data_IF_859631414569
#
_entry.id   IF_859631414569
#
_cell.length_a   1.000
_cell.length_b   1.000
_cell.length_c   1.000
_cell.angle_alpha   90.00
_cell.angle_beta   90.00
_cell.angle_gamma   90.00
#
_symmetry.space_group_name_H-M   'P 1'
#
loop_
_entity.id
_entity.type
_entity.pdbx_description
1 polymer ?
#
# COMPACT_ATOMS: atom_id res chain seq x y z
N UNK A 1 3.60 16.05 30.35
CA UNK A 1 3.05 14.72 29.40
C UNK A 1 2.83 14.99 28.04
N UNK A 2 4.02 14.78 27.40
CA UNK A 2 3.51 14.61 25.22
C UNK A 2 2.92 14.17 25.02
N UNK A 3 2.00 14.91 24.45
CA UNK A 3 0.65 14.98 23.54
C UNK A 3 1.32 13.77 22.62
N UNK A 4 1.10 12.48 22.77
CA UNK A 4 1.60 11.46 21.40
C UNK A 4 0.60 11.66 20.35
N UNK A 5 0.84 12.38 19.33
CA UNK A 5 0.99 13.28 18.19
C UNK A 5 0.27 11.70 17.33
N UNK A 6 -1.18 11.62 17.16
CA UNK A 6 -2.37 10.99 16.40
C UNK A 6 -2.00 10.68 14.91
N UNK A 7 -0.57 11.01 14.30
CA UNK A 7 0.05 11.10 12.90
C UNK A 7 -0.80 9.68 12.01
N UNK A 8 -1.78 10.10 11.18
CA UNK A 8 -2.04 8.49 10.57
C UNK A 8 -1.23 8.80 9.30
N UNK A 9 -0.97 7.81 8.94
CA UNK A 9 -0.38 7.87 7.33
C UNK A 9 -1.78 7.00 6.03
N UNK A 10 -1.51 7.38 4.99
CA UNK A 10 -2.85 6.72 4.03
C UNK A 10 -1.45 6.66 2.66
N UNK A 11 -1.67 5.47 2.43
CA UNK A 11 -0.53 4.99 1.33
C UNK A 11 -1.20 4.54 0.50
N UNK A 12 -1.20 4.94 -1.26
CA UNK A 12 -1.66 4.52 -2.06
C UNK A 12 -0.77 3.86 -2.98
N UNK A 13 -0.44 2.17 -2.92
CA UNK A 13 0.63 1.69 -3.14
C UNK A 13 1.26 1.38 -4.37
N UNK A 14 -0.07 1.64 -5.57
CA UNK A 14 0.48 1.62 -6.92
C UNK A 14 0.78 2.71 -7.35
N UNK A 15 0.74 4.15 -6.85
CA UNK A 15 1.50 5.31 -6.93
C UNK A 15 2.83 5.48 -6.65
N UNK A 16 2.73 5.40 -5.34
CA UNK A 16 3.91 4.42 -4.62
C UNK A 16 5.16 4.08 -5.47
N UNK A 17 4.66 3.17 -5.93
CA UNK A 17 5.24 1.50 -6.74
C UNK A 17 5.97 2.04 -7.95
N UNK A 18 4.84 3.34 -8.45
CA UNK A 18 5.32 3.42 -10.49
C UNK A 18 6.47 4.39 -9.99
N UNK A 19 6.17 5.63 -8.99
CA UNK A 19 7.24 7.00 -8.90
C UNK A 19 8.55 6.19 -8.36
N UNK A 20 8.61 5.52 -7.59
CA UNK A 20 9.70 5.00 -6.77
C UNK A 20 10.69 4.15 -8.44
N UNK A 21 9.74 3.10 -9.07
CA UNK A 21 10.53 2.42 -10.12
C UNK A 21 10.57 3.64 -11.05
N UNK A 22 9.80 4.38 -11.54
CA UNK A 22 10.19 5.76 -12.87
C UNK A 22 11.70 6.17 -12.07
N UNK A 23 12.20 5.97 -10.81
CA UNK A 23 13.07 6.91 -10.17
C UNK A 23 14.36 5.70 -10.40
N UNK A 24 14.06 4.77 -11.02
CA UNK A 24 14.97 3.47 -10.56
C UNK A 24 15.21 2.81 -9.34
N UNK A 25 14.66 3.13 -8.49
CA UNK A 25 14.83 2.37 -7.38
C UNK A 25 14.04 1.16 -7.10
N UNK A 26 14.31 0.43 -5.73
CA UNK A 26 13.29 -0.54 -5.41
C UNK A 26 12.93 -0.61 -4.04
N UNK A 27 11.75 -0.10 -3.69
CA UNK A 27 11.77 -0.03 -2.36
C UNK A 27 11.33 -1.10 -1.27
N UNK A 28 11.95 -0.98 -0.30
CA UNK A 28 11.81 -1.91 1.31
C UNK A 28 10.79 -1.50 1.64
N UNK A 29 9.74 -2.16 2.06
CA UNK A 29 8.54 -1.21 2.76
C UNK A 29 9.04 -1.45 4.17
N UNK A 30 9.25 -2.73 4.43
CA UNK A 30 10.00 -2.72 5.91
C UNK A 30 10.51 -1.43 6.72
N UNK A 31 11.72 -1.26 5.80
CA UNK A 31 12.45 0.37 5.84
C UNK A 31 11.98 1.36 6.08
N UNK A 32 10.96 1.25 4.64
CA UNK A 32 9.59 2.42 4.75
C UNK A 32 8.90 2.80 5.67
N UNK A 33 8.62 1.54 6.44
CA UNK A 33 7.68 2.12 8.04
C UNK A 33 8.54 2.44 8.92
N UNK A 34 9.74 1.78 9.25
CA UNK A 34 10.16 3.05 10.02
C UNK A 34 10.74 4.02 9.70
N UNK A 35 10.92 4.45 8.63
CA UNK A 35 10.97 6.44 8.18
C UNK A 35 9.97 6.70 8.38
N UNK A 36 8.93 6.02 8.08
CA UNK A 36 7.67 6.68 8.60
C UNK A 36 7.27 7.04 10.04
N UNK A 37 7.71 6.15 10.61
CA UNK A 37 8.23 5.93 12.37
C UNK A 37 8.72 6.76 12.57
N UNK A 38 9.72 6.97 12.41
CA UNK A 38 10.96 7.95 13.05
C UNK A 38 10.57 9.23 12.52
N UNK A 39 10.40 9.66 11.57
CA UNK A 39 10.62 11.07 10.95
C UNK A 39 8.80 11.82 11.21
N UNK A 40 8.17 10.85 10.82
CA UNK A 40 6.54 11.78 11.08
C UNK A 40 5.94 11.07 12.23
N UNK A 41 6.56 10.55 13.10
CA UNK A 41 5.75 9.85 14.57
C UNK A 41 4.86 8.87 13.90
N UNK A 42 4.19 8.05 13.04
CA UNK A 42 3.29 7.82 12.46
C UNK A 42 3.05 7.16 13.84
N UNK A 43 1.24 6.76 14.30
CA UNK A 43 0.82 5.73 14.59
C UNK A 43 0.57 4.81 14.24
N UNK A 44 -0.12 4.56 13.03
CA UNK A 44 -0.56 3.75 12.23
C UNK A 44 -0.75 4.27 10.53
N UNK A 45 -0.20 3.18 9.90
CA UNK A 45 0.01 3.54 8.44
C UNK A 45 -1.44 2.52 7.58
N UNK A 46 -1.80 3.14 6.95
CA UNK A 46 -2.94 2.23 5.74
C UNK A 46 -2.45 2.14 4.42
N UNK A 47 -2.49 0.84 4.09
CA UNK A 47 -1.80 1.01 2.74
C UNK A 47 -3.17 0.00 1.80
N UNK A 48 -3.03 1.57 1.02
CA UNK A 48 -4.48 0.53 -0.28
C UNK A 48 -3.92 0.04 -1.08
N UNK A 49 -4.09 -1.08 -1.19
CA UNK A 49 -3.55 -2.09 -2.87
C UNK A 49 -4.51 -2.94 -3.28
N UNK A 50 -4.08 -3.19 -4.55
CA UNK A 50 -5.53 -4.05 -5.01
C UNK A 50 -5.33 -5.67 -4.69
N UNK A 51 -6.74 -6.38 -4.87
CA UNK A 51 -6.52 -7.51 -4.58
C UNK A 51 -5.72 -8.50 -5.86
N UNK A 52 -4.91 -8.93 -5.24
CA UNK A 52 -4.41 -10.38 -7.08
C UNK A 52 -4.33 -11.69 -6.37
N UNK A 53 -5.20 -12.83 -6.51
CA UNK A 53 -5.27 -14.11 -5.76
C UNK A 53 -3.46 -14.65 -6.08
N UNK A 54 -2.80 -15.53 -5.51
CA UNK A 54 -1.25 -15.48 -5.62
C UNK A 54 -0.46 -15.18 -4.84
N UNK A 55 -1.21 -13.76 -4.49
CA UNK A 55 -0.04 -12.44 -3.89
C UNK A 55 -0.22 -12.52 -2.56
N UNK A 56 -0.80 -13.62 -1.35
CA UNK A 56 -0.67 -13.87 -0.41
C UNK A 56 0.20 -13.54 0.64
N UNK A 57 1.37 -14.05 0.38
CA UNK A 57 2.81 -14.03 0.58
C UNK A 57 3.37 -12.31 1.15
N UNK A 58 3.55 -11.99 -0.16
CA UNK A 58 3.27 -10.31 -0.61
C UNK A 58 2.37 -9.31 1.12
N UNK A 59 1.19 -9.72 0.75
CA UNK A 59 0.27 -8.88 2.24
C UNK A 59 0.47 -9.35 3.23
N UNK A 60 0.92 -10.46 3.21
CA UNK A 60 1.38 -11.16 4.93
C UNK A 60 2.41 -10.25 5.02
N UNK A 61 3.42 -10.12 4.26
CA UNK A 61 4.48 -9.51 4.59
C UNK A 61 4.34 -8.28 5.06
N UNK A 62 3.56 -7.26 4.31
CA UNK A 62 3.38 -5.85 4.74
C UNK A 62 2.87 -5.66 5.76
N UNK A 63 1.33 -6.48 6.13
CA UNK A 63 0.81 -6.98 7.25
C UNK A 63 2.02 -6.59 8.52
N UNK A 64 3.21 -7.76 8.70
CA UNK A 64 3.50 -8.21 9.36
C UNK A 64 5.10 -7.25 9.46
N UNK A 65 5.68 -6.04 8.36
CA UNK A 65 6.07 -4.92 8.30
C UNK A 65 5.42 -3.69 9.36
N UNK A 66 3.96 -3.77 9.10
CA UNK A 66 3.07 -2.72 10.73
C UNK A 66 1.85 -2.10 10.11
N UNK A 67 2.05 -2.77 8.16
CA UNK A 67 0.85 -1.62 7.75
C UNK A 67 -0.48 -2.03 8.00
N UNK A 68 -1.53 -1.24 7.70
CA UNK A 68 -2.97 -2.10 7.77
C UNK A 68 -3.04 -2.18 6.33
N UNK A 69 -3.25 -3.03 5.85
CA UNK A 69 -3.33 -3.26 4.55
C UNK A 69 -4.77 -3.52 3.97
N UNK A 70 -5.27 -2.53 3.21
CA UNK A 70 -6.58 -2.13 2.39
C UNK A 70 -6.78 -2.36 1.30
N UNK A 71 -7.77 -3.66 0.89
CA UNK A 71 -7.45 -4.06 -0.65
C UNK A 71 -8.92 -2.92 -1.33
N UNK A 72 -8.12 -3.05 -2.12
CA UNK A 72 -9.15 -1.93 -3.27
C UNK A 72 -10.43 -2.89 -3.86
N UNK A 73 -11.91 -2.65 -4.02
CA UNK A 73 -12.73 -3.41 -4.55
C UNK A 73 -12.43 -3.48 -6.47
N UNK A 74 -12.08 -4.39 -6.71
CA UNK A 74 -11.83 -5.02 -8.22
C UNK A 74 -12.94 -4.56 -8.78
N UNK A 75 -13.57 -3.40 -9.86
CA UNK A 75 -14.39 -2.94 -10.14
C UNK A 75 -14.66 -3.99 -11.61
N UNK A 76 -15.67 -4.72 -11.57
CA UNK A 76 -15.93 -5.36 -12.62
C UNK A 76 -16.88 -4.85 -13.93
N UNK A 77 -15.44 -3.91 -15.47
CA UNK A 77 -15.89 -3.78 -16.13
C UNK A 77 -16.69 -4.44 -17.19
N UNK A 78 -18.13 -4.99 -16.48
CA UNK A 78 -18.49 -5.62 -18.27
C UNK A 78 -18.05 -5.19 -19.32
N UNK A 79 -17.42 -5.04 -20.15
CA UNK A 79 -17.11 -4.93 -21.66
C UNK A 79 -17.93 -6.59 -22.20
N UNK A 80 -19.05 -6.46 -23.25
CA UNK A 80 -19.48 -7.06 -24.17
C UNK A 80 -18.09 -8.30 -24.39
N UNK A 81 -18.00 -9.67 -23.85
CA UNK A 81 -17.45 -10.68 -24.44
C UNK A 81 -15.81 -10.69 -24.11
N UNK A 82 -15.39 -9.99 -23.07
CA UNK A 82 -14.06 -10.20 -22.23
C UNK A 82 -13.95 -9.70 -20.88
N UNK A 83 -13.50 -10.77 -19.83
CA UNK A 83 -13.28 -9.89 -18.39
C UNK A 83 -11.62 -9.37 -18.60
N UNK A 84 -11.55 -8.19 -18.20
CA UNK A 84 -10.41 -7.07 -17.67
C UNK A 84 -10.84 -6.52 -16.27
N UNK A 85 -9.65 -6.99 -15.96
CA UNK A 85 -9.25 -6.20 -14.50
C UNK A 85 -8.67 -4.62 -15.04
N UNK A 86 -9.98 -3.45 -14.76
CA UNK A 86 -9.36 -2.49 -15.31
C UNK A 86 -8.64 -1.74 -13.82
N UNK A 87 -7.31 -1.67 -13.57
CA UNK A 87 -6.59 -0.97 -12.34
C UNK A 87 -7.34 0.53 -12.61
N UNK A 88 -7.85 1.01 -11.53
CA UNK A 88 -7.94 2.94 -11.13
C UNK A 88 -6.83 2.97 -11.15
N UNK A 89 -6.32 4.32 -11.68
CA UNK A 89 -5.23 5.31 -11.85
C UNK A 89 -5.73 5.90 -10.72
#
# INVERSE_FOLDING_TARGET
MDKKENNYAFIDSQNLNLGIRSSGWILDFSRFYVYLKDKYKINKAFLFIGYVPGNESLYTYLQKAGYIVIFKPTLEVKKRRAYFYKRQC
#
